data_IF_132735290782
#
_entry.id   IF_132735290782
#
_cell.length_a   1.000
_cell.length_b   1.000
_cell.length_c   1.000
_cell.angle_alpha   90.00
_cell.angle_beta   90.00
_cell.angle_gamma   90.00
#
_symmetry.space_group_name_H-M   'P 1'
#
loop_
_entity.id
_entity.type
_entity.pdbx_description
1 polymer ?
#
# COMPACT_ATOMS: atom_id res chain seq x y z
N UNK A 1 3.76 18.84 -12.95
CA UNK A 1 4.44 17.68 -11.54
C UNK A 1 5.70 17.34 -12.49
N UNK A 2 7.00 17.37 -11.26
CA UNK A 2 7.91 16.73 -11.39
C UNK A 2 8.27 15.61 -10.21
N UNK A 3 8.43 14.01 -10.51
CA UNK A 3 8.20 13.13 -9.51
C UNK A 3 9.73 12.49 -9.65
N UNK A 4 10.06 11.92 -8.54
CA UNK A 4 11.14 10.99 -8.21
C UNK A 4 10.56 9.42 -8.01
N UNK A 5 10.82 8.42 -8.98
CA UNK A 5 10.25 7.05 -8.77
C UNK A 5 11.26 5.90 -8.26
N UNK A 6 10.93 5.04 -7.23
CA UNK A 6 11.75 3.77 -6.97
C UNK A 6 11.68 2.88 -8.41
N UNK A 7 12.50 2.54 -9.04
CA UNK A 7 12.14 1.84 -10.24
C UNK A 7 12.21 0.50 -10.14
N UNK A 8 12.62 -0.37 -9.12
CA UNK A 8 12.71 -1.55 -8.58
C UNK A 8 11.11 -1.57 -8.06
N UNK A 9 10.32 -1.07 -7.46
CA UNK A 9 8.84 -0.67 -6.63
C UNK A 9 7.81 -0.10 -7.42
N UNK A 10 8.17 0.77 -8.14
CA UNK A 10 7.55 1.75 -9.05
C UNK A 10 6.93 2.84 -8.07
N UNK A 11 7.27 2.83 -6.74
CA UNK A 11 6.94 3.97 -6.00
C UNK A 11 7.46 5.39 -5.88
N UNK A 12 6.65 6.16 -5.88
CA UNK A 12 6.35 7.43 -5.28
C UNK A 12 8.19 7.63 -4.62
N UNK A 13 8.74 8.53 -4.45
CA UNK A 13 10.44 8.52 -3.84
C UNK A 13 9.55 9.99 -3.29
N UNK A 14 9.72 10.53 -3.99
CA UNK A 14 9.70 12.65 -3.42
C UNK A 14 8.72 12.88 -5.07
N UNK A 15 7.41 14.13 -4.68
CA UNK A 15 7.38 14.69 -5.90
C UNK A 15 7.36 16.02 -5.15
N UNK A 16 7.57 17.09 -6.61
CA UNK A 16 7.07 18.64 -6.38
C UNK A 16 6.94 19.43 -7.49
N UNK A 17 6.11 20.35 -7.46
CA UNK A 17 5.14 21.24 -8.22
C UNK A 17 6.03 22.17 -8.73
N UNK A 18 5.53 23.00 -9.76
CA UNK A 18 6.68 23.88 -10.50
C UNK A 18 7.91 23.78 -11.50
N UNK A 19 8.12 24.28 -11.96
CA UNK A 19 9.62 24.30 -12.75
C UNK A 19 9.37 23.59 -14.04
N UNK A 20 9.88 23.54 -15.05
CA UNK A 20 9.95 23.14 -16.61
C UNK A 20 11.94 23.02 -17.06
N UNK A 21 12.37 23.25 -16.41
CA UNK A 21 13.59 23.25 -16.82
C UNK A 21 14.41 21.88 -16.03
N UNK A 22 15.43 21.51 -17.01
CA UNK A 22 16.30 20.14 -16.74
C UNK A 22 17.01 20.11 -15.07
N UNK A 23 17.44 21.43 -14.66
CA UNK A 23 18.00 21.82 -13.71
C UNK A 23 16.85 21.75 -12.09
N UNK A 24 15.76 21.17 -12.42
CA UNK A 24 14.69 20.98 -11.46
C UNK A 24 14.32 19.74 -11.49
N UNK A 25 14.52 18.79 -11.97
CA UNK A 25 14.71 17.04 -12.13
C UNK A 25 16.00 16.92 -11.27
N UNK A 26 17.71 17.57 -11.98
CA UNK A 26 18.72 17.29 -11.26
C UNK A 26 18.40 17.78 -9.80
N UNK A 27 17.78 18.79 -9.73
CA UNK A 27 17.16 18.94 -8.07
C UNK A 27 16.66 17.96 -7.24
N UNK A 28 15.66 17.56 -7.82
CA UNK A 28 15.04 16.10 -7.73
C UNK A 28 15.67 14.70 -7.15
N UNK A 29 16.06 14.86 -8.06
CA UNK A 29 17.12 13.59 -8.25
C UNK A 29 18.01 13.59 -7.00
N UNK A 30 19.27 14.46 -6.89
CA UNK A 30 19.76 15.19 -6.15
C UNK A 30 19.91 14.82 -4.50
N UNK A 31 18.19 15.14 -4.49
CA UNK A 31 17.41 14.89 -3.03
C UNK A 31 17.41 13.44 -2.57
N UNK A 32 16.75 12.40 -3.71
CA UNK A 32 16.79 11.51 -3.66
C UNK A 32 18.17 10.34 -3.43
N UNK A 33 19.48 10.76 -4.34
CA UNK A 33 20.74 10.75 -3.18
C UNK A 33 21.07 10.39 -2.39
N UNK A 34 20.82 11.87 -1.65
CA UNK A 34 21.06 12.58 -0.43
C UNK A 34 20.17 11.71 0.57
N UNK A 35 19.14 11.35 0.11
CA UNK A 35 18.14 10.31 0.77
C UNK A 35 18.81 9.00 0.91
N UNK A 36 19.74 8.69 0.40
CA UNK A 36 20.20 7.55 0.65
C UNK A 36 20.19 6.25 -0.84
N UNK A 37 19.28 6.56 -1.63
CA UNK A 37 19.16 5.86 -3.29
C UNK A 37 19.95 6.31 -3.94
N UNK A 38 20.25 4.82 -4.60
CA UNK A 38 21.29 4.53 -6.06
C UNK A 38 20.92 5.46 -7.09
N UNK A 39 21.60 5.92 -7.73
CA UNK A 39 21.33 6.59 -8.78
C UNK A 39 20.36 5.86 -10.12
N UNK A 40 21.03 4.52 -10.04
CA UNK A 40 20.30 3.35 -10.74
C UNK A 40 19.37 2.74 -10.23
N UNK A 41 18.62 3.04 -9.24
CA UNK A 41 17.23 2.74 -8.77
C UNK A 41 16.02 3.80 -8.71
N UNK A 42 17.01 4.86 -9.31
CA UNK A 42 15.74 6.02 -9.27
C UNK A 42 15.44 6.61 -11.09
N UNK A 43 14.36 6.84 -10.91
CA UNK A 43 13.48 7.87 -12.15
C UNK A 43 13.21 9.08 -11.70
N UNK A 44 13.84 10.40 -12.44
CA UNK A 44 13.31 11.22 -12.13
C UNK A 44 12.30 11.92 -13.98
N UNK A 45 11.31 12.40 -13.67
CA UNK A 45 10.64 12.95 -14.99
C UNK A 45 9.58 14.06 -14.48
N UNK A 46 9.20 14.66 -15.20
CA UNK A 46 7.84 15.42 -15.20
C UNK A 46 6.33 14.56 -15.58
N UNK A 47 5.57 14.74 -15.23
CA UNK A 47 4.46 14.08 -14.86
C UNK A 47 2.94 14.74 -15.13
N UNK A 48 1.88 14.75 -16.09
CA UNK A 48 0.75 15.56 -15.76
C UNK A 48 -0.02 14.91 -14.62
N UNK A 49 -0.93 15.94 -14.09
CA UNK A 49 -1.68 15.17 -12.46
C UNK A 49 -2.21 14.56 -12.72
N UNK A 50 -2.44 13.72 -13.97
CA UNK A 50 -3.69 12.64 -14.47
C UNK A 50 -2.11 11.36 -14.08
N UNK A 51 -1.10 11.61 -14.65
CA UNK A 51 0.10 10.24 -14.59
C UNK A 51 0.56 10.70 -13.27
N UNK A 52 0.54 11.49 -12.19
CA UNK A 52 0.72 11.73 -10.70
C UNK A 52 -0.55 10.82 -10.21
N UNK A 53 -1.44 11.41 -10.18
CA UNK A 53 -2.76 10.76 -9.80
C UNK A 53 -2.30 8.53 -9.81
N UNK A 54 -2.41 8.41 -11.17
CA UNK A 54 -1.87 7.06 -11.33
C UNK A 54 -0.95 6.80 -10.35
N UNK A 55 0.32 7.07 -10.27
CA UNK A 55 1.29 6.97 -9.29
C UNK A 55 0.80 6.42 -7.71
N UNK A 56 -0.15 7.72 -7.65
CA UNK A 56 -0.13 7.68 -6.02
C UNK A 56 -1.27 6.26 -5.97
N UNK A 57 -2.24 6.29 -6.78
CA UNK A 57 -3.17 5.28 -6.52
C UNK A 57 -2.15 3.84 -6.52
N UNK A 58 -1.23 3.53 -7.41
CA UNK A 58 -0.24 2.74 -7.25
C UNK A 58 0.65 2.11 -5.46
N UNK A 59 1.03 3.84 -5.53
CA UNK A 59 1.71 4.18 -4.15
C UNK A 59 0.60 3.36 -2.69
N UNK A 60 -0.27 3.54 -3.22
CA UNK A 60 -1.63 3.20 -1.84
C UNK A 60 -2.01 1.93 -2.05
N UNK A 61 -1.66 1.02 -3.46
CA UNK A 61 -2.52 -0.09 -3.58
C UNK A 61 -1.59 -1.08 -2.32
N UNK A 62 -2.55 -1.92 -1.24
CA UNK A 62 -2.33 -2.91 -0.42
C UNK A 62 -0.99 -3.84 -1.67
N UNK A 63 0.02 -4.27 -1.33
CA UNK A 63 0.91 -4.93 -1.67
C UNK A 63 0.55 -7.11 -1.28
N UNK A 64 0.95 -7.61 -2.67
CA UNK A 64 0.18 -8.44 -2.31
C UNK A 64 0.79 -9.46 -1.29
N UNK A 65 1.55 -9.11 -0.22
CA UNK A 65 1.75 -9.37 1.18
C UNK A 65 1.06 -8.95 1.70
N UNK A 66 0.52 -7.49 1.83
CA UNK A 66 0.01 -7.40 2.55
C UNK A 66 -1.99 -7.70 2.39
N UNK A 67 -1.93 -8.45 1.30
CA UNK A 67 -3.70 -9.30 0.30
C UNK A 67 -3.27 -10.14 1.02
N UNK A 68 -1.97 -11.00 1.18
CA UNK A 68 -2.05 -12.64 1.60
C UNK A 68 -1.94 -12.40 3.15
N UNK A 69 -1.44 -11.20 4.25
CA UNK A 69 -1.92 -11.06 5.47
C UNK A 69 -3.09 -10.79 5.66
N UNK A 70 -3.51 -10.06 4.73
CA UNK A 70 -5.14 -9.47 5.54
C UNK A 70 -6.24 -10.94 5.03
N UNK A 71 -5.68 -11.80 4.47
CA UNK A 71 -6.12 -13.13 3.79
C UNK A 71 -6.58 -14.23 5.51
N UNK A 72 -5.28 -14.13 5.20
CA UNK A 72 -4.85 -14.76 6.72
C UNK A 72 -5.52 -14.56 7.85
N UNK A 73 -5.79 -13.33 8.46
CA UNK A 73 -5.90 -13.10 9.60
C UNK A 73 -7.59 -12.67 9.40
N UNK A 74 -8.13 -12.91 8.38
CA UNK A 74 -9.77 -13.04 8.18
C UNK A 74 -10.12 -14.46 7.93
N UNK A 75 -9.35 -15.66 8.06
CA UNK A 75 -9.36 -16.89 8.24
C UNK A 75 -9.40 -17.21 9.68
N UNK A 76 -8.70 -16.76 10.34
CA UNK A 76 -8.05 -16.47 11.70
C UNK A 76 -9.18 -16.33 12.48
N UNK A 77 -9.57 -15.08 12.17
CA UNK A 77 -10.77 -14.44 12.57
C UNK A 77 -12.08 -15.10 12.44
N UNK A 78 -12.26 -15.73 10.94
CA UNK A 78 -13.41 -16.71 10.80
C UNK A 78 -13.23 -18.32 11.93
N UNK A 79 -12.11 -18.32 11.89
CA UNK A 79 -11.92 -19.84 12.86
C UNK A 79 -12.66 -19.48 14.28
N UNK A 80 -11.58 -18.51 14.94
CA UNK A 80 -12.11 -17.44 16.41
C UNK A 80 -13.61 -17.60 16.45
N UNK A 81 -14.21 -17.10 15.50
CA UNK A 81 -15.59 -16.66 15.50
C UNK A 81 -16.55 -18.02 15.61
N UNK A 82 -16.10 -19.11 14.70
CA UNK A 82 -16.92 -20.34 15.10
C UNK A 82 -16.34 -21.34 15.89
N UNK A 83 -15.16 -21.04 16.70
CA UNK A 83 -14.66 -21.67 17.81
C UNK A 83 -16.07 -21.24 18.82
N UNK A 84 -15.69 -19.79 18.79
CA UNK A 84 -16.14 -19.28 20.27
C UNK A 84 -18.01 -19.35 19.67
N UNK A 85 -18.72 -19.45 19.18
CA UNK A 85 -20.07 -20.04 18.84
C UNK A 85 -20.37 -21.45 19.39
N UNK A 86 -19.53 -22.19 18.90
CA UNK A 86 -19.06 -23.55 18.96
C UNK A 86 -19.34 -23.58 20.77
N UNK A 87 -18.68 -23.15 21.40
CA UNK A 87 -18.17 -23.07 23.03
C UNK A 87 -19.26 -22.06 23.78
N UNK A 88 -19.98 -21.15 23.11
CA UNK A 88 -20.93 -20.31 23.70
C UNK A 88 -22.52 -21.03 23.54
N UNK A 89 -22.43 -21.83 22.73
CA UNK A 89 -23.66 -22.99 22.75
C UNK A 89 -23.44 -24.27 23.56
N UNK A 90 -22.20 -24.74 23.71
CA UNK A 90 -21.93 -26.08 24.89
C UNK A 90 -22.26 -25.70 26.19
N UNK A 91 -21.91 -23.79 26.61
CA UNK A 91 -22.40 -23.22 27.68
C UNK A 91 -23.67 -23.02 28.03
N UNK A 92 -24.76 -23.13 27.18
CA UNK A 92 -26.38 -23.16 27.11
C UNK A 92 -25.99 -21.18 26.77
N UNK A 93 -24.72 -20.44 26.68
CA UNK A 93 -25.20 -18.43 26.14
C UNK A 93 -25.85 -18.37 24.98
N UNK A 94 -25.60 -19.15 24.06
CA UNK A 94 -26.20 -19.44 22.83
C UNK A 94 -27.53 -20.51 22.56
N UNK A 95 -28.47 -20.41 21.94
CA UNK A 95 -29.25 -21.65 21.37
C UNK A 95 -28.49 -22.71 20.58
N UNK A 96 -29.04 -23.59 20.57
CA UNK A 96 -28.33 -24.47 19.69
C UNK A 96 -28.83 -24.13 18.03
N UNK A 97 -29.67 -23.70 17.60
CA UNK A 97 -30.13 -23.79 16.17
C UNK A 97 -30.09 -21.76 15.86
N UNK A 98 -28.99 -20.99 17.28
CA UNK A 98 -28.59 -20.08 16.53
C UNK A 98 -27.37 -20.13 15.16
N UNK A 99 -27.95 -19.38 14.07
CA UNK A 99 -27.01 -19.22 13.37
C UNK A 99 -26.55 -17.72 13.10
N UNK A 100 -25.39 -18.09 12.91
CA UNK A 100 -24.32 -16.45 12.60
C UNK A 100 -24.60 -15.93 11.60
N UNK A 101 -24.60 -14.38 11.17
CA UNK A 101 -25.62 -13.36 10.05
C UNK A 101 -24.46 -12.98 8.89
N UNK A 102 -23.05 -13.69 9.49
CA UNK A 102 -22.09 -12.95 8.70
C UNK A 102 -21.54 -11.48 9.22
#
# INVERSE_FOLDING_TARGET
MRVCINKSTGKLIESQSGGSTQEHLDTLKQNALNAGYSEEDIEVKYVTDAEFEAIMAETTAPTSEEILKKEQEAKIQAKIRDLAIKELKKEGELPADYKDKG
#
